data_IF_644233595518
#
_entry.id   IF_644233595518
#
_cell.length_a   1.000
_cell.length_b   1.000
_cell.length_c   1.000
_cell.angle_alpha   90.00
_cell.angle_beta   90.00
_cell.angle_gamma   90.00
#
_symmetry.space_group_name_H-M   'P 1'
#
loop_
_entity.id
_entity.type
_entity.pdbx_description
1 polymer ?
#
# COMPACT_ATOMS: atom_id res chain seq x y z
N UNK A 1 3.16 -4.26 -8.43
CA UNK A 1 3.16 -3.20 -8.38
C UNK A 1 4.63 -2.40 -8.20
N UNK A 2 5.78 -2.77 -8.59
CA UNK A 2 6.77 -2.40 -8.65
C UNK A 2 6.50 -1.30 -9.12
N UNK A 3 7.20 0.39 -8.90
CA UNK A 3 7.12 1.30 -8.68
C UNK A 3 5.41 1.94 -9.00
N UNK A 4 4.63 1.64 -8.74
CA UNK A 4 3.07 2.11 -8.45
C UNK A 4 3.24 3.12 -7.63
N UNK A 5 2.83 4.23 -7.66
CA UNK A 5 2.49 5.51 -6.77
C UNK A 5 1.03 5.03 -6.21
N UNK A 6 0.68 4.75 -4.60
CA UNK A 6 -0.85 4.50 -4.24
C UNK A 6 -0.66 5.43 -2.73
N UNK A 7 0.23 6.27 -3.37
CA UNK A 7 0.01 7.49 -2.00
C UNK A 7 -1.19 8.01 -1.61
N UNK A 8 -1.58 8.23 -0.47
CA UNK A 8 -2.86 8.18 0.31
C UNK A 8 -4.07 6.76 -0.65
N UNK A 9 -3.49 5.84 -1.23
CA UNK A 9 -4.18 4.92 -1.70
C UNK A 9 -5.21 3.94 -0.40
N UNK A 10 -6.64 3.67 -0.52
CA UNK A 10 -7.01 3.13 0.55
C UNK A 10 -6.81 1.57 -0.13
N UNK A 11 -5.89 0.34 0.99
CA UNK A 11 -5.95 -1.09 0.46
C UNK A 11 -6.74 -1.78 1.54
N UNK A 12 -7.88 -1.03 1.88
CA UNK A 12 -8.36 -2.14 3.33
C UNK A 12 -8.96 -2.95 3.22
N UNK A 13 -9.23 -3.56 1.79
CA UNK A 13 -9.28 -4.83 1.18
C UNK A 13 -8.61 -5.84 0.05
N UNK A 14 -7.73 -5.08 0.18
CA UNK A 14 -6.76 -5.44 -1.02
C UNK A 14 -6.18 -6.50 -0.67
N UNK A 15 -5.76 -7.64 -1.54
CA UNK A 15 -5.00 -9.28 -1.29
C UNK A 15 -3.78 -8.88 -1.80
N UNK A 16 -3.12 -8.48 -0.85
CA UNK A 16 -1.92 -8.27 -0.93
C UNK A 16 -0.74 -9.40 -0.66
N UNK A 17 -1.46 -10.67 -0.37
CA UNK A 17 -0.55 -11.42 -0.01
C UNK A 17 0.12 -11.79 -0.96
N UNK A 18 1.16 -12.40 -1.24
CA UNK A 18 2.38 -12.33 -2.34
C UNK A 18 2.47 -10.74 -3.64
N UNK A 19 1.69 -9.77 -3.26
CA UNK A 19 1.87 -8.96 -3.67
C UNK A 19 3.25 -8.15 -3.78
N UNK A 20 4.04 -7.76 -4.78
CA UNK A 20 5.59 -7.13 -5.10
C UNK A 20 4.98 -5.75 -4.75
N UNK A 21 5.83 -5.41 -3.82
CA UNK A 21 5.66 -3.94 -3.97
C UNK A 21 7.24 -2.85 -3.59
N UNK A 22 7.65 -3.86 -4.18
CA UNK A 22 8.73 -3.10 -3.91
C UNK A 22 8.94 -1.78 -5.00
N UNK A 23 9.89 -0.95 -4.48
CA UNK A 23 9.74 0.46 -5.08
C UNK A 23 8.16 0.86 -5.05
N UNK A 24 7.08 0.57 -4.80
CA UNK A 24 5.94 1.33 -4.75
C UNK A 24 5.73 2.66 -3.49
N UNK A 25 5.50 3.40 -4.35
CA UNK A 25 5.14 5.12 -3.33
C UNK A 25 3.80 4.53 -2.22
N UNK A 26 3.99 3.48 -0.92
CA UNK A 26 2.73 3.43 -0.32
C UNK A 26 2.76 4.78 0.95
N UNK A 27 3.52 6.07 1.24
CA UNK A 27 3.23 7.08 2.00
C UNK A 27 1.80 7.49 2.21
N UNK A 28 1.75 7.11 3.54
CA UNK A 28 0.02 7.56 4.01
C UNK A 28 -1.32 6.94 3.11
N UNK A 29 -0.53 5.89 2.95
CA UNK A 29 -1.82 5.02 2.32
C UNK A 29 -2.25 3.67 3.36
N UNK A 30 -3.62 3.84 3.34
CA UNK A 30 -4.46 2.59 4.32
C UNK A 30 -3.90 1.23 4.24
N UNK A 31 -3.18 0.53 4.94
CA UNK A 31 -3.07 -0.93 4.64
C UNK A 31 -4.27 -1.55 5.43
N UNK A 32 -4.18 -2.81 4.31
CA UNK A 32 -5.56 -3.91 4.59
C UNK A 32 -5.76 -3.81 6.36
N UNK A 33 -5.05 -3.79 7.05
CA UNK A 33 -4.78 -4.43 8.63
C UNK A 33 -5.38 -2.81 8.83
N UNK A 34 -6.07 -1.53 8.38
CA UNK A 34 -6.47 -0.36 8.84
C UNK A 34 -5.13 0.46 9.41
N UNK A 35 -4.46 -0.13 9.42
CA UNK A 35 -2.82 1.20 9.55
C UNK A 35 -2.48 2.17 8.28
N UNK A 36 -2.16 3.34 8.77
CA UNK A 36 -1.27 4.62 7.97
C UNK A 36 -0.11 3.97 7.43
N UNK A 37 0.53 3.69 6.96
CA UNK A 37 1.73 3.41 6.07
C UNK A 37 2.39 4.83 6.18
N UNK A 38 3.89 5.10 6.54
CA UNK A 38 4.35 6.49 6.66
C UNK A 38 3.94 6.95 7.48
N UNK A 39 3.68 6.89 8.43
CA UNK A 39 3.56 7.85 9.89
C UNK A 39 4.82 7.35 10.83
#
# INVERSE_FOLDING_TARGET
>A
LTGANLQQASLLKAKMRGAKLDEAKLTGARMPDGSRYGK
#
